data_IF_204610768454
#
_entry.id   IF_204610768454
#
_cell.length_a   1.000
_cell.length_b   1.000
_cell.length_c   1.000
_cell.angle_alpha   90.00
_cell.angle_beta   90.00
_cell.angle_gamma   90.00
#
_symmetry.space_group_name_H-M   'P 1'
#
loop_
_entity.id
_entity.type
_entity.pdbx_description
1 polymer ?
#
# COMPACT_ATOMS: atom_id res chain seq x y z
N UNK A 1 27.70 -24.99 -43.06
CA UNK A 1 27.83 -23.62 -42.70
C UNK A 1 26.65 -23.46 -41.74
N UNK A 2 27.55 -23.38 -40.48
CA UNK A 2 26.25 -23.50 -39.19
C UNK A 2 26.17 -22.20 -38.59
N UNK A 3 24.24 -21.52 -39.31
CA UNK A 3 24.46 -20.32 -38.18
C UNK A 3 23.18 -20.54 -36.77
N UNK A 4 24.52 -20.36 -35.90
CA UNK A 4 23.79 -20.47 -34.43
C UNK A 4 22.77 -19.61 -34.71
N UNK A 5 21.81 -19.73 -34.02
CA UNK A 5 20.69 -18.76 -33.07
C UNK A 5 21.11 -18.33 -32.53
N UNK A 6 21.22 -17.31 -31.88
CA UNK A 6 21.35 -16.27 -31.03
C UNK A 6 20.22 -15.67 -30.20
N UNK A 7 19.79 -17.30 -29.11
CA UNK A 7 18.37 -16.82 -28.43
C UNK A 7 19.10 -15.77 -27.46
N UNK A 8 19.03 -14.32 -27.21
CA UNK A 8 18.91 -13.61 -26.35
C UNK A 8 17.75 -14.27 -24.73
N UNK A 9 18.35 -15.05 -24.30
CA UNK A 9 17.60 -15.17 -22.91
C UNK A 9 17.91 -13.72 -21.97
N UNK A 10 16.92 -12.38 -22.59
CA UNK A 10 17.05 -11.54 -20.94
C UNK A 10 16.31 -12.52 -20.35
N UNK A 11 17.38 -13.09 -19.56
CA UNK A 11 17.06 -13.07 -17.82
C UNK A 11 16.43 -12.26 -17.14
N UNK A 12 15.25 -11.05 -17.27
CA UNK A 12 14.64 -10.36 -16.11
C UNK A 12 14.57 -11.67 -15.09
N UNK A 13 15.88 -11.42 -14.19
CA UNK A 13 15.70 -12.05 -13.08
C UNK A 13 14.87 -11.52 -11.82
N UNK A 14 13.43 -12.14 -12.36
CA UNK A 14 12.15 -11.53 -11.03
C UNK A 14 13.15 -11.88 -9.44
N UNK A 15 13.49 -11.09 -8.99
CA UNK A 15 13.56 -11.78 -7.57
C UNK A 15 12.34 -12.57 -6.47
N UNK A 16 12.32 -13.62 -7.30
CA UNK A 16 11.56 -14.54 -6.74
C UNK A 16 11.37 -15.10 -5.04
N UNK A 17 12.41 -14.55 -4.55
CA UNK A 17 12.94 -14.75 -2.87
C UNK A 17 12.12 -14.58 -1.66
N UNK A 18 11.73 -13.37 -2.58
CA UNK A 18 11.11 -13.08 -0.77
C UNK A 18 9.46 -13.47 -0.62
N UNK A 19 9.43 -13.82 0.77
CA UNK A 19 7.98 -14.79 0.92
C UNK A 19 6.89 -13.26 1.81
N UNK A 20 5.99 -13.02 0.40
CA UNK A 20 5.26 -11.84 0.27
C UNK A 20 4.30 -12.10 1.34
N UNK A 21 4.08 -13.01 1.67
CA UNK A 21 2.92 -14.12 2.47
C UNK A 21 3.84 -13.63 4.33
N UNK A 22 4.79 -13.86 4.07
CA UNK A 22 5.37 -13.75 5.48
C UNK A 22 5.82 -12.40 5.69
N UNK A 23 5.60 -11.40 4.41
CA UNK A 23 5.94 -9.69 4.69
C UNK A 23 4.58 -9.39 4.82
N UNK A 24 3.34 -9.79 4.20
CA UNK A 24 2.03 -9.25 4.51
C UNK A 24 1.37 -9.58 5.90
N UNK A 25 1.63 -10.48 6.83
CA UNK A 25 1.65 -11.12 7.91
C UNK A 25 2.17 -10.45 8.50
N UNK A 26 3.57 -9.86 8.73
CA UNK A 26 4.58 -9.23 9.77
C UNK A 26 4.07 -7.72 9.86
N UNK A 27 3.48 -7.15 8.69
CA UNK A 27 2.87 -5.94 8.43
C UNK A 27 1.39 -5.76 9.53
N UNK A 28 0.99 -6.94 8.96
CA UNK A 28 -0.70 -7.26 10.17
C UNK A 28 0.00 -7.29 11.56
N UNK A 29 0.99 -8.24 11.60
CA UNK A 29 1.50 -7.76 13.11
C UNK A 29 2.18 -6.58 13.76
N UNK A 30 2.25 -5.24 13.15
CA UNK A 30 2.95 -4.17 13.26
C UNK A 30 2.02 -3.44 13.25
N UNK A 31 1.00 -3.63 12.64
CA UNK A 31 -0.37 -2.58 12.90
C UNK A 31 -1.35 -2.83 13.85
N UNK A 32 -1.45 -4.30 14.45
CA UNK A 32 -1.83 -4.49 15.66
C UNK A 32 -1.84 -3.67 16.55
N UNK A 33 -0.98 -2.56 17.01
CA UNK A 33 -1.04 -1.61 17.37
C UNK A 33 -1.90 -0.65 17.94
N UNK A 34 -2.71 -0.58 16.86
CA UNK A 34 -3.04 0.81 16.17
C UNK A 34 -4.20 0.73 15.52
N UNK A 35 -4.92 -0.42 15.23
CA UNK A 35 -5.97 -0.29 14.57
C UNK A 35 -7.07 -1.54 15.21
N UNK A 36 -8.17 -1.67 14.99
CA UNK A 36 -9.27 -2.75 15.50
C UNK A 36 -9.00 -4.31 14.67
N UNK A 37 -9.26 -4.81 15.28
CA UNK A 37 -8.60 -6.51 14.76
C UNK A 37 -9.28 -6.51 13.26
N UNK A 38 -10.87 -6.02 13.00
CA UNK A 38 -11.51 -6.47 11.72
C UNK A 38 -10.94 -5.11 10.59
N UNK A 39 -10.41 -4.14 10.84
CA UNK A 39 -9.89 -3.10 9.42
C UNK A 39 -8.63 -4.08 9.38
N UNK A 40 -7.54 -4.25 10.89
CA UNK A 40 -6.33 -5.14 10.35
C UNK A 40 -6.44 -6.58 9.28
N UNK A 41 -7.47 -7.48 9.09
CA UNK A 41 -8.35 -8.29 8.70
C UNK A 41 -8.10 -7.92 7.25
N UNK A 42 -8.88 -6.85 7.24
CA UNK A 42 -9.64 -5.86 5.59
C UNK A 42 -8.59 -5.87 5.09
N UNK A 43 -7.36 -5.08 5.41
CA UNK A 43 -5.90 -4.98 4.99
C UNK A 43 -5.05 -5.83 4.78
N UNK A 44 -4.81 -7.03 5.34
CA UNK A 44 -3.95 -7.92 4.91
C UNK A 44 -5.02 -8.84 4.06
N UNK A 45 -6.24 -8.82 4.04
CA UNK A 45 -6.41 -9.81 2.85
C UNK A 45 -6.47 -9.16 1.45
N UNK A 46 -7.17 -7.82 1.74
CA UNK A 46 -6.62 -7.03 0.21
C UNK A 46 -5.36 -7.48 -0.21
N UNK A 47 -4.22 -7.49 0.82
CA UNK A 47 -3.18 -7.42 -0.15
C UNK A 47 -3.01 -9.08 -0.55
N UNK A 48 -3.38 -9.84 0.08
CA UNK A 48 -3.42 -11.79 -0.36
C UNK A 48 -4.32 -11.57 -1.18
N UNK A 49 -5.61 -11.35 -1.85
CA UNK A 49 -6.57 -11.18 -2.93
C UNK A 49 -5.51 -10.76 -3.99
N UNK A 50 -5.75 -9.43 -3.54
CA UNK A 50 -5.01 -8.29 -4.61
C UNK A 50 -3.82 -9.39 -5.32
N UNK A 51 -3.23 -9.89 -4.50
CA UNK A 51 -1.68 -10.48 -5.02
C UNK A 51 -0.68 -9.18 -5.13
N UNK A 52 -0.71 -8.08 -4.68
CA UNK A 52 -0.58 -6.65 -5.19
C UNK A 52 1.51 -6.85 -4.82
N UNK A 53 1.76 -7.62 -4.10
CA UNK A 53 3.55 -7.47 -4.11
C UNK A 53 3.84 -8.50 -5.35
N UNK A 54 3.30 -9.59 -5.95
CA UNK A 54 3.47 -10.27 -6.59
C UNK A 54 3.57 -9.63 -8.16
N UNK A 55 2.59 -8.43 -7.55
CA UNK A 55 2.23 -7.98 -9.59
C UNK A 55 3.22 -6.36 -9.50
N UNK A 56 3.57 -6.16 -8.68
CA UNK A 56 5.02 -4.62 -8.45
C UNK A 56 5.99 -5.30 -8.56
N UNK A 57 6.71 -5.00 -10.28
CA UNK A 57 8.43 -4.68 -9.70
C UNK A 57 9.37 -4.43 -9.26
N UNK A 58 9.45 -5.47 -8.61
CA UNK A 58 10.58 -5.12 -7.24
C UNK A 58 12.27 -5.35 -7.38
N UNK A 59 13.03 -4.74 -7.47
CA UNK A 59 14.51 -4.75 -6.99
C UNK A 59 15.01 -5.33 -5.94
N UNK A 60 15.96 -5.79 -5.69
CA UNK A 60 17.02 -6.39 -4.59
C UNK A 60 17.35 -5.16 -3.27
N UNK A 61 17.26 -4.14 -4.32
CA UNK A 61 17.78 -2.94 -3.10
C UNK A 61 16.74 -1.97 -2.72
N UNK A 62 15.41 -2.27 -3.17
CA UNK A 62 13.90 -1.44 -3.19
C UNK A 62 13.53 -1.11 -2.13
N UNK A 63 12.85 0.04 -2.14
CA UNK A 63 12.29 0.58 -1.10
C UNK A 63 10.30 1.21 -1.60
N UNK A 64 9.76 -0.09 -0.98
CA UNK A 64 8.42 -0.39 -1.03
C UNK A 64 7.15 0.37 -0.43
N UNK A 65 6.45 1.23 -0.57
CA UNK A 65 5.32 1.97 0.14
C UNK A 65 4.43 1.78 -0.14
N UNK A 66 3.82 1.47 1.16
CA UNK A 66 1.96 1.34 0.58
C UNK A 66 1.15 2.38 2.13
N UNK A 67 0.03 2.94 1.53
CA UNK A 67 -0.97 3.41 2.13
C UNK A 67 -2.08 2.66 1.95
N UNK A 68 -2.82 2.12 3.31
CA UNK A 68 -3.97 1.37 3.34
C UNK A 68 -4.90 2.57 4.28
N UNK A 69 -6.53 2.78 3.61
CA UNK A 69 -7.26 3.15 4.13
C UNK A 69 -8.41 2.53 4.39
N UNK A 70 -9.15 2.59 5.04
CA UNK A 70 -10.96 2.04 5.28
C UNK A 70 -11.70 3.35 5.34
N UNK A 71 -12.35 3.62 4.32
CA UNK A 71 -13.26 4.52 4.12
C UNK A 71 -15.13 4.31 4.33
N UNK A 72 -15.72 4.98 4.96
CA UNK A 72 -16.95 4.54 5.02
C UNK A 72 -17.84 3.66 5.84
N UNK A 73 -18.34 4.10 7.15
CA UNK A 73 -18.99 3.15 7.83
C UNK A 73 -20.45 2.65 7.24
N UNK A 74 -20.79 3.73 6.40
CA UNK A 74 -22.02 3.18 5.55
C UNK A 74 -21.91 1.68 4.88
N UNK A 75 -20.85 1.79 3.59
CA UNK A 75 -20.31 0.69 2.54
C UNK A 75 -18.81 0.73 2.87
N UNK A 76 -18.29 -0.12 3.92
CA UNK A 76 -16.52 0.16 4.03
C UNK A 76 -16.01 -0.42 2.80
N UNK A 77 -15.32 0.85 2.28
CA UNK A 77 -14.84 0.30 0.95
C UNK A 77 -13.40 0.76 2.02
N UNK A 78 -12.05 -0.40 1.22
CA UNK A 78 -10.66 -0.02 1.63
C UNK A 78 -10.17 0.07 0.51
N UNK A 79 -8.92 0.40 0.54
CA UNK A 79 -7.97 1.41 -0.02
C UNK A 79 -6.93 1.00 0.25
N UNK A 80 -5.69 0.49 -0.68
CA UNK A 80 -4.53 0.19 -0.93
C UNK A 80 -3.90 0.78 -1.98
N UNK A 81 -2.96 1.80 -1.94
CA UNK A 81 -1.83 1.91 -2.80
C UNK A 81 -0.17 1.49 -2.39
N UNK A 82 -0.23 0.75 -3.23
CA UNK A 82 1.67 0.41 -3.33
C UNK A 82 2.22 0.53 -4.33
N UNK A 83 3.59 1.37 -4.02
CA UNK A 83 4.53 1.83 -4.75
C UNK A 83 5.64 1.64 -4.42
N UNK A 84 6.63 1.64 -5.68
CA UNK A 84 8.19 1.89 -5.13
C UNK A 84 8.60 3.02 -5.80
N UNK A 85 9.74 3.02 -6.98
CA UNK A 85 10.48 3.94 -7.49
C UNK A 85 10.00 3.50 -9.39
N UNK A 86 9.85 2.05 -9.59
CA UNK A 86 9.38 1.31 -10.76
C UNK A 86 7.72 2.16 -10.91
N UNK A 87 7.22 1.48 -10.03
CA UNK A 87 5.75 0.68 -10.46
C UNK A 87 4.73 1.67 -9.51
N UNK A 88 3.74 1.45 -9.59
CA UNK A 88 2.35 1.88 -8.59
C UNK A 88 1.34 1.46 -8.97
N UNK A 89 0.68 0.76 -7.81
CA UNK A 89 -0.46 -0.18 -7.91
C UNK A 89 -1.73 0.05 -7.01
N UNK A 90 -2.61 0.35 -7.17
CA UNK A 90 -4.09 0.66 -6.46
C UNK A 90 -4.87 -0.21 -6.67
N UNK A 91 -5.65 -0.55 -5.16
CA UNK A 91 -6.84 -1.44 -5.16
C UNK A 91 -7.94 -1.24 -3.98
N UNK A 92 -8.92 -1.14 -4.66
CA UNK A 92 -9.88 -1.38 -3.88
C UNK A 92 -10.57 -2.35 -3.58
N UNK A 93 -11.22 -2.73 -2.14
CA UNK A 93 -12.38 -3.78 -2.32
C UNK A 93 -13.79 -2.81 -1.14
N UNK A 94 -14.98 -3.18 -1.15
CA UNK A 94 -16.02 -2.99 -0.70
C UNK A 94 -16.52 -4.21 0.34
N UNK A 95 -17.16 -3.81 1.38
CA UNK A 95 -17.80 -4.81 2.27
C UNK A 95 -16.72 -5.49 2.92
N UNK A 96 -15.80 -5.00 2.97
CA UNK A 96 -14.68 -5.93 4.09
C UNK A 96 -15.19 -5.92 5.52
N UNK A 97 -15.61 -5.32 5.93
CA UNK A 97 -16.23 -5.07 7.25
C UNK A 97 -17.23 -6.32 7.81
N UNK A 98 -18.21 -6.78 6.50
CA UNK A 98 -19.46 -7.84 7.17
C UNK A 98 -18.78 -9.20 6.37
N UNK A 99 -17.66 -9.27 5.65
CA UNK A 99 -17.34 -10.30 5.12
C UNK A 99 -15.70 -10.42 5.76
N UNK A 100 -15.24 -9.70 6.66
CA UNK A 100 -13.77 -9.56 7.34
C UNK A 100 -13.18 -11.56 6.86
N UNK A 101 -13.95 -12.04 7.54
CA UNK A 101 -13.56 -13.92 7.38
C UNK A 101 -13.22 -14.09 6.08
N UNK A 102 -14.10 -13.98 5.19
CA UNK A 102 -14.45 -14.27 3.69
C UNK A 102 -13.56 -13.37 2.94
N UNK A 103 -12.91 -12.46 3.67
CA UNK A 103 -12.12 -11.96 2.82
C UNK A 103 -12.19 -10.46 1.89
N UNK A 104 -13.69 -10.27 2.16
CA UNK A 104 -14.41 -8.95 1.99
C UNK A 104 -14.66 -9.29 0.03
N UNK A 105 -15.25 -8.29 -1.04
CA UNK A 105 -15.46 -8.20 -2.26
C UNK A 105 -14.28 -8.53 -2.79
N UNK A 106 -14.04 -9.52 -4.20
CA UNK A 106 -12.70 -9.18 -5.10
C UNK A 106 -12.12 -8.05 -5.28
N UNK A 107 -11.26 -7.48 -4.85
CA UNK A 107 -10.48 -6.61 -4.70
C UNK A 107 -10.26 -6.17 -6.59
N UNK A 108 -10.87 -4.71 -6.43
CA UNK A 108 -10.66 -3.99 -8.27
C UNK A 108 -9.64 -3.46 -8.00
N UNK A 109 -8.63 -3.48 -9.44
CA UNK A 109 -7.43 -2.58 -9.40
C UNK A 109 -8.34 -1.22 -9.82
N UNK A 110 -7.15 -0.34 -9.45
CA UNK A 110 -7.64 1.29 -10.42
C UNK A 110 -6.73 1.80 -11.27
N UNK A 111 -6.78 2.68 -11.73
CA UNK A 111 -5.77 2.68 -12.50
C UNK A 111 -5.42 4.27 -12.39
N UNK A 112 -5.82 5.03 -11.15
CA UNK A 112 -5.27 6.00 -10.78
C UNK A 112 -4.96 6.09 -8.80
N UNK A 113 -3.91 6.52 -8.30
CA UNK A 113 -3.46 6.36 -7.27
C UNK A 113 -4.44 7.03 -6.15
N UNK A 114 -4.70 6.12 -5.20
CA UNK A 114 -6.48 6.14 -4.12
C UNK A 114 -5.79 7.22 -2.99
N UNK A 115 -4.66 7.91 -3.27
CA UNK A 115 -4.29 9.05 -2.00
C UNK A 115 -3.88 9.64 -3.08
N UNK A 116 -3.54 11.67 -2.25
CA UNK A 116 -3.15 12.73 -3.12
C UNK A 116 -1.40 12.38 -2.91
N UNK A 117 -1.21 13.38 -4.17
CA UNK A 117 0.42 13.14 -4.64
C UNK A 117 0.94 13.87 -3.22
N UNK A 118 0.44 14.40 -2.60
CA UNK A 118 1.15 14.86 -1.36
C UNK A 118 1.45 14.19 -0.03
N UNK A 119 0.19 13.50 -0.09
CA UNK A 119 0.60 12.14 1.16
C UNK A 119 1.35 11.13 0.40
N UNK A 120 1.40 10.98 -0.70
CA UNK A 120 2.28 9.65 -0.91
C UNK A 120 3.79 10.27 -1.00
N UNK A 121 3.93 11.68 -1.61
CA UNK A 121 5.19 12.30 -1.42
C UNK A 121 5.82 12.34 0.05
N UNK A 122 4.71 12.68 1.08
CA UNK A 122 5.47 12.59 2.14
C UNK A 122 5.86 11.23 2.70
N UNK A 123 5.06 10.10 2.40
CA UNK A 123 5.56 8.67 3.35
C UNK A 123 6.72 8.48 2.16
N UNK A 124 6.92 8.98 1.10
CA UNK A 124 8.26 8.85 0.41
C UNK A 124 9.18 8.84 0.75
N UNK A 125 9.73 10.45 1.01
CA UNK A 125 10.31 11.14 1.78
C UNK A 125 10.21 10.16 3.38
N UNK A 126 9.17 9.52 4.21
CA UNK A 126 9.46 9.17 5.17
C UNK A 126 9.59 10.68 6.24
N UNK A 127 8.88 11.51 5.96
CA UNK A 127 8.68 12.61 6.66
C UNK A 127 7.72 12.90 7.80
N UNK A 128 7.72 12.15 8.92
CA UNK A 128 6.87 11.62 10.06
C UNK A 128 6.52 13.07 10.72
N UNK A 129 7.64 14.10 10.69
CA UNK A 129 7.34 15.60 11.13
C UNK A 129 5.98 16.49 10.54
N UNK A 130 6.23 16.62 9.25
CA UNK A 130 5.23 16.80 8.34
C UNK A 130 3.63 16.04 8.10
N UNK A 131 4.17 15.24 8.27
CA UNK A 131 3.07 14.00 8.72
C UNK A 131 1.84 14.71 9.67
N UNK A 132 3.01 14.49 10.56
CA UNK A 132 2.23 15.04 12.15
C UNK A 132 1.88 16.26 11.84
N UNK A 133 2.25 17.13 11.24
CA UNK A 133 1.46 18.64 10.95
C UNK A 133 0.29 18.67 10.03
N UNK A 134 0.21 17.89 8.91
CA UNK A 134 -0.70 17.55 8.09
C UNK A 134 -1.60 17.43 8.95
N UNK A 135 -1.28 16.04 9.50
CA UNK A 135 -2.65 15.31 10.51
C UNK A 135 -3.01 16.37 11.48
N UNK A 136 -2.62 16.93 11.74
CA UNK A 136 -2.95 17.92 12.95
C UNK A 136 -3.98 19.17 12.36
N UNK A 137 -3.43 19.63 11.14
CA UNK A 137 -4.06 20.70 10.55
C UNK A 137 -5.33 20.48 9.64
N UNK A 138 -5.10 19.22 8.63
CA UNK A 138 -5.79 19.42 7.55
C UNK A 138 -6.20 17.73 7.96
N UNK A 139 -6.07 16.95 8.56
CA UNK A 139 -6.77 15.82 9.50
C UNK A 139 -8.12 15.98 9.44
N UNK A 140 -9.13 14.93 8.57
CA UNK A 140 -10.38 14.99 8.69
C UNK A 140 -10.85 14.84 10.25
N UNK A 141 -11.84 15.62 10.33
CA UNK A 141 -12.62 15.89 11.54
C UNK A 141 -13.69 15.08 12.27
N UNK A 142 -14.37 14.59 11.43
CA UNK A 142 -15.35 13.43 11.02
C UNK A 142 -15.88 12.94 10.08
N UNK A 143 -16.49 11.78 9.82
CA UNK A 143 -15.78 10.55 10.16
C UNK A 143 -14.08 10.32 10.63
N UNK A 144 -13.38 10.34 11.34
CA UNK A 144 -11.85 10.19 11.48
C UNK A 144 -11.63 8.77 10.57
N UNK A 145 -11.36 9.09 9.24
CA UNK A 145 -10.75 8.23 8.16
C UNK A 145 -9.19 8.03 8.65
N UNK A 146 -8.49 6.79 9.55
CA UNK A 146 -7.20 7.06 9.45
C UNK A 146 -6.58 6.04 8.38
N UNK A 147 -5.32 6.29 7.98
CA UNK A 147 -4.29 5.82 7.10
C UNK A 147 -3.26 5.47 7.77
N UNK A 148 -2.73 3.90 7.22
CA UNK A 148 -1.95 3.15 7.44
C UNK A 148 -0.71 3.33 6.78
N UNK A 149 0.66 4.06 6.73
CA UNK A 149 1.38 4.28 6.17
C UNK A 149 2.58 3.11 6.49
N UNK A 150 3.10 2.12 5.68
CA UNK A 150 3.90 1.25 5.75
C UNK A 150 5.24 1.46 4.75
N UNK A 151 6.52 1.24 5.04
CA UNK A 151 7.34 1.29 4.54
C UNK A 151 8.68 0.18 4.30
N UNK A 152 8.93 -0.63 3.67
CA UNK A 152 9.27 -2.05 3.51
C UNK A 152 10.73 -1.10 2.61
N UNK A 153 11.95 -1.89 3.74
CA UNK A 153 13.32 -1.80 3.05
C UNK A 153 13.97 -2.59 2.52
N UNK A 154 13.89 -3.15 1.34
CA UNK A 154 14.53 -4.07 0.98
C UNK A 154 15.93 -4.43 1.18
N UNK A 155 16.57 -5.56 1.31
CA UNK A 155 18.39 -5.30 0.76
C UNK A 155 18.42 -6.78 0.93
N UNK A 156 18.72 -7.18 -0.56
CA UNK A 156 19.24 -8.35 -0.85
C UNK A 156 18.46 -10.01 -0.09
N UNK A 157 18.79 -10.00 1.39
CA UNK A 157 18.66 -11.07 2.24
C UNK A 157 17.50 -10.55 3.53
N UNK A 158 17.32 -9.38 3.75
CA UNK A 158 16.51 -8.71 4.51
C UNK A 158 15.78 -8.12 4.57
N UNK A 159 15.09 -7.83 4.87
CA UNK A 159 13.97 -6.21 4.98
C UNK A 159 13.86 -5.76 6.33
N UNK A 160 13.40 -4.36 6.43
CA UNK A 160 13.15 -4.05 7.55
C UNK A 160 11.81 -3.22 7.24
N UNK A 161 10.72 -3.33 8.00
CA UNK A 161 8.76 -3.07 7.82
C UNK A 161 9.16 -1.27 8.98
N UNK A 162 8.52 -0.67 8.83
CA UNK A 162 8.27 0.63 9.24
C UNK A 162 6.91 1.01 8.97
N UNK A 163 6.11 1.21 10.46
CA UNK A 163 4.77 1.95 10.18
C UNK A 163 4.39 3.15 10.80
N UNK A 164 3.78 3.83 10.16
CA UNK A 164 2.90 4.81 10.65
C UNK A 164 1.28 5.13 10.39
N UNK A 165 0.96 5.86 11.56
CA UNK A 165 -0.73 6.16 11.77
C UNK A 165 -0.83 7.48 11.56
N UNK A 166 -1.75 8.00 11.23
CA UNK A 166 -2.07 9.22 10.67
C UNK A 166 -3.80 9.33 10.15
N UNK A 167 -4.11 10.15 10.67
CA UNK A 167 -5.35 10.67 10.18
C UNK A 167 -5.16 11.34 8.52
N UNK A 168 -6.52 10.79 7.76
CA UNK A 168 -6.34 10.83 6.38
C UNK A 168 -6.45 12.93 6.44
N UNK A 169 -5.61 13.46 5.66
CA UNK A 169 -5.36 15.20 5.72
C UNK A 169 -6.02 15.14 4.21
N UNK A 170 -6.36 16.18 3.64
CA UNK A 170 -6.36 16.90 2.79
C UNK A 170 -6.39 18.17 2.70
N UNK A 171 -6.35 19.21 1.91
CA UNK A 171 -6.25 20.18 1.73
C UNK A 171 -6.82 20.64 0.24
N UNK A 172 -8.39 21.33 -0.48
CA UNK A 172 -8.80 21.40 -1.68
C UNK A 172 -7.77 22.32 -2.25
N UNK A 173 -7.27 23.58 -2.28
CA UNK A 173 -6.38 24.33 -2.89
C UNK A 173 -4.83 23.25 -3.59
N UNK A 174 -4.32 22.65 -2.83
CA UNK A 174 -3.09 21.57 -2.97
C UNK A 174 -3.42 20.71 -3.76
N UNK A 175 -4.81 19.75 -3.60
CA UNK A 175 -4.99 18.39 -3.34
C UNK A 175 -6.22 18.01 -4.28
N UNK A 176 -6.88 19.15 -4.43
CA UNK A 176 -8.17 19.29 -5.51
C UNK A 176 -8.08 18.83 -6.98
N UNK A 177 -6.88 18.65 -7.45
CA UNK A 177 -6.48 18.63 -8.68
C UNK A 177 -5.58 16.97 -9.37
N UNK A 178 -5.97 16.07 -7.58
CA UNK A 178 -5.11 15.22 -7.81
C UNK A 178 -6.09 13.70 -8.44
N UNK A 179 -7.23 13.85 -8.00
CA UNK A 179 -8.89 12.96 -8.43
C UNK A 179 -9.03 13.59 -9.99
N UNK A 180 -8.77 14.34 -10.90
CA UNK A 180 -9.37 14.80 -11.93
C UNK A 180 -8.82 14.15 -12.95
#
# INVERSE_FOLDING_TARGET
MITLLGFLFLFSGHLSGQNWNKISREIKKKHLSSLSSTYLLCHYNLRQKSKCFEQLHVETSDTIFILEDSNDYSEPTITLTLWNRSDTLTYTSGNCYYNAKNGGKIPIKQDKPGFTKHMMKLVSDWNIDEIRIEDEKNGGSLPQYWVVATRIILNEKKYKIDCLYFRYFFNIERDGMDFK
#
